data_IF_804548166993
#
_entry.id   IF_804548166993
#
_cell.length_a   1.000
_cell.length_b   1.000
_cell.length_c   1.000
_cell.angle_alpha   90.00
_cell.angle_beta   90.00
_cell.angle_gamma   90.00
#
_symmetry.space_group_name_H-M   'P 1'
#
loop_
_entity.id
_entity.type
_entity.pdbx_description
1 polymer ?
#
# COMPACT_ATOMS: atom_id res chain seq x y z
N UNK A 1 16.68 -3.33 -4.63
CA UNK A 1 15.79 -3.18 -5.57
C UNK A 1 14.20 -2.68 -5.01
N UNK A 2 13.64 -2.66 -3.64
CA UNK A 2 12.92 -2.13 -3.30
C UNK A 2 12.84 -0.39 -4.17
N UNK A 3 14.27 0.35 -3.79
CA UNK A 3 14.20 1.39 -3.82
C UNK A 3 14.02 2.06 -5.67
N UNK A 4 14.58 1.24 -6.48
CA UNK A 4 14.25 1.19 -7.96
C UNK A 4 12.79 0.90 -7.92
N UNK A 5 11.93 0.63 -7.35
CA UNK A 5 10.53 0.22 -7.41
C UNK A 5 9.53 1.96 -6.75
N UNK A 6 10.12 2.23 -6.06
CA UNK A 6 10.25 3.54 -5.36
C UNK A 6 10.37 4.27 -6.31
N UNK A 7 11.80 4.45 -7.09
CA UNK A 7 11.57 5.82 -7.76
C UNK A 7 10.77 5.04 -9.27
N UNK A 8 10.75 4.03 -9.58
CA UNK A 8 9.66 3.62 -10.82
C UNK A 8 8.08 4.38 -10.38
N UNK A 9 7.64 3.86 -9.03
CA UNK A 9 6.44 5.18 -8.62
C UNK A 9 6.28 6.37 -8.53
N UNK A 10 7.34 6.52 -8.87
CA UNK A 10 7.31 8.66 -8.70
C UNK A 10 7.34 8.87 -10.40
N UNK A 11 7.73 8.32 -10.98
CA UNK A 11 7.94 8.69 -12.62
C UNK A 11 6.63 8.10 -12.82
N UNK A 12 6.44 7.13 -12.86
CA UNK A 12 4.37 6.84 -12.70
C UNK A 12 3.91 7.46 -12.47
N UNK A 13 3.21 8.20 -11.28
CA UNK A 13 2.56 9.24 -10.74
C UNK A 13 3.08 10.62 -11.62
N UNK A 14 4.33 10.99 -12.39
CA UNK A 14 4.47 11.94 -13.47
C UNK A 14 4.06 11.72 -14.65
N UNK A 15 3.89 10.61 -14.97
CA UNK A 15 3.82 10.58 -16.21
C UNK A 15 2.46 9.48 -16.67
N UNK A 16 1.92 9.12 -16.17
CA UNK A 16 0.95 8.30 -16.14
C UNK A 16 -0.33 8.24 -15.50
N UNK A 17 -0.33 8.95 -13.74
CA UNK A 17 -1.42 9.07 -13.53
C UNK A 17 -1.34 10.66 -12.91
N UNK A 18 -1.29 11.45 -14.00
CA UNK A 18 -1.13 13.24 -14.18
C UNK A 18 -2.72 13.37 -14.02
N UNK A 19 -3.83 12.45 -14.59
CA UNK A 19 -4.95 13.45 -14.60
C UNK A 19 -5.77 11.82 -14.18
N UNK A 20 -5.12 10.75 -13.41
CA UNK A 20 -5.96 9.60 -12.74
C UNK A 20 -6.29 10.44 -11.61
N UNK A 21 -7.91 9.14 -11.47
CA UNK A 21 -8.42 9.39 -10.00
C UNK A 21 -7.64 8.77 -9.45
N UNK A 22 -8.39 9.43 -7.73
CA UNK A 22 -7.43 8.64 -6.41
C UNK A 22 -7.90 7.38 -6.61
N UNK A 23 -8.69 7.17 -6.67
CA UNK A 23 -9.34 5.66 -6.86
C UNK A 23 -8.58 4.61 -7.21
N UNK A 24 -8.33 5.23 -8.54
CA UNK A 24 -7.84 4.42 -9.39
C UNK A 24 -6.25 3.93 -9.38
N UNK A 25 -5.72 4.87 -8.54
CA UNK A 25 -3.85 5.36 -8.23
C UNK A 25 -3.98 4.32 -7.01
N UNK A 26 -4.83 4.00 -6.19
CA UNK A 26 -4.54 3.40 -4.88
C UNK A 26 -5.18 1.61 -5.43
N UNK A 27 -5.89 1.76 -5.83
CA UNK A 27 -6.39 0.16 -6.46
C UNK A 27 -4.96 0.01 -7.72
N UNK A 28 -4.78 0.36 -8.16
CA UNK A 28 -3.02 -0.08 -8.87
C UNK A 28 -2.28 -0.59 -7.95
N UNK A 29 -1.86 0.20 -6.76
CA UNK A 29 -1.12 0.16 -5.84
C UNK A 29 -1.42 -0.92 -5.10
N UNK A 30 -2.24 -1.58 -5.11
CA UNK A 30 -2.70 -2.81 -4.38
C UNK A 30 -2.89 -4.09 -5.04
N UNK A 31 -2.93 -3.78 -6.82
CA UNK A 31 -3.03 -4.58 -7.66
C UNK A 31 -1.68 -5.01 -7.71
N UNK A 32 -0.83 -3.76 -7.55
CA UNK A 32 0.92 -4.47 -7.69
C UNK A 32 1.22 -5.30 -6.30
N UNK A 33 0.90 -4.51 -5.10
CA UNK A 33 1.03 -5.55 -4.40
C UNK A 33 0.76 -6.80 -4.11
N UNK A 34 -0.78 -7.13 -4.37
CA UNK A 34 -1.09 -8.19 -4.97
C UNK A 34 -0.45 -10.01 -5.47
N UNK A 35 0.16 -8.48 -6.70
CA UNK A 35 0.92 -9.08 -7.97
C UNK A 35 2.22 -9.89 -7.45
N UNK A 36 2.93 -8.97 -6.38
CA UNK A 36 4.10 -9.06 -5.80
C UNK A 36 4.12 -10.48 -4.94
N UNK A 37 3.06 -10.41 -4.53
CA UNK A 37 2.67 -11.46 -3.60
C UNK A 37 2.19 -13.01 -4.09
N UNK A 38 1.90 -12.89 -5.13
CA UNK A 38 1.81 -14.33 -5.57
C UNK A 38 2.66 -14.54 -6.76
N UNK A 39 3.77 -13.67 -7.01
CA UNK A 39 5.10 -14.36 -7.53
C UNK A 39 5.99 -14.35 -6.43
N UNK A 40 5.84 -14.46 -5.17
CA UNK A 40 6.69 -15.02 -4.03
C UNK A 40 5.88 -16.16 -4.07
N UNK A 41 4.75 -16.61 -3.78
CA UNK A 41 4.03 -17.88 -3.50
C UNK A 41 4.30 -19.10 -4.68
N UNK A 42 4.25 -18.39 -5.75
CA UNK A 42 4.30 -19.62 -7.19
C UNK A 42 5.70 -19.57 -7.23
N UNK A 43 6.43 -18.60 -7.24
CA UNK A 43 7.55 -18.90 -7.56
C UNK A 43 9.04 -18.42 -6.66
N UNK A 44 9.81 -19.60 -6.23
CA UNK A 44 10.65 -19.73 -5.47
C UNK A 44 12.49 -19.11 -5.88
N UNK A 45 12.44 -18.40 -7.32
CA UNK A 45 13.55 -17.96 -7.90
C UNK A 45 14.19 -16.90 -7.25
N UNK A 46 15.49 -16.59 -7.24
CA UNK A 46 15.83 -15.38 -7.19
C UNK A 46 15.38 -14.03 -8.10
N UNK A 47 15.47 -14.61 -9.19
CA UNK A 47 14.58 -13.69 -9.89
C UNK A 47 13.44 -13.24 -9.52
N UNK A 48 12.32 -13.70 -9.53
CA UNK A 48 11.26 -13.70 -8.52
C UNK A 48 11.24 -12.84 -7.80
N UNK A 49 12.16 -13.27 -6.98
CA UNK A 49 12.61 -12.25 -5.50
C UNK A 49 12.85 -10.76 -5.77
N UNK A 50 13.84 -10.71 -6.84
CA UNK A 50 14.05 -9.43 -7.22
C UNK A 50 12.73 -8.40 -8.02
N UNK A 51 12.37 -9.15 -8.90
CA UNK A 51 10.82 -8.65 -9.67
C UNK A 51 9.95 -7.88 -7.86
N UNK A 52 9.50 -9.18 -7.18
CA UNK A 52 8.52 -9.15 -6.26
C UNK A 52 8.67 -7.94 -5.46
N UNK A 53 10.35 -7.46 -5.15
CA UNK A 53 10.64 -6.71 -4.12
C UNK A 53 10.29 -5.18 -4.94
N UNK A 54 10.74 -5.21 -6.16
CA UNK A 54 10.94 -3.95 -6.98
C UNK A 54 9.10 -3.57 -7.45
N UNK A 55 8.12 -4.81 -7.15
CA UNK A 55 6.61 -4.61 -7.05
C UNK A 55 5.99 -3.70 -5.73
N UNK A 56 7.07 -4.09 -4.69
CA UNK A 56 6.12 -3.96 -3.72
C UNK A 56 7.11 -2.74 -3.04
N UNK A 57 7.68 -2.48 -3.57
CA UNK A 57 8.43 -0.89 -3.77
C UNK A 57 7.33 0.18 -4.27
N UNK A 58 7.30 0.30 -5.30
CA UNK A 58 6.63 0.39 -6.40
C UNK A 58 4.90 0.59 -5.70
N UNK A 59 4.26 0.02 -5.37
CA UNK A 59 3.08 -0.22 -4.70
C UNK A 59 3.24 0.49 -3.20
N UNK A 60 4.26 0.55 -2.84
CA UNK A 60 4.55 1.45 -1.51
C UNK A 60 4.38 3.40 -1.59
N UNK A 61 5.16 3.21 -2.70
CA UNK A 61 5.27 4.62 -3.45
C UNK A 61 4.39 4.98 -3.76
N UNK A 62 3.45 4.74 -4.94
CA UNK A 62 2.15 4.80 -5.28
C UNK A 62 0.69 5.06 -4.08
N UNK A 63 0.77 4.27 -3.24
CA UNK A 63 -0.32 4.14 -2.04
C UNK A 63 0.38 5.09 -0.94
N UNK A 64 1.47 5.07 -0.78
CA UNK A 64 1.84 5.93 0.69
C UNK A 64 1.75 7.29 0.13
N UNK A 65 1.89 8.03 -0.79
CA UNK A 65 1.71 9.22 -1.41
C UNK A 65 0.44 9.68 -1.74
N UNK A 66 -0.52 8.69 -2.21
CA UNK A 66 -2.10 9.10 -2.00
C UNK A 66 -2.79 8.93 -0.85
N UNK A 67 -2.53 7.76 -0.08
CA UNK A 67 -2.82 8.64 1.42
C UNK A 67 -2.43 9.10 2.21
N UNK A 68 -1.01 10.51 2.01
CA UNK A 68 -0.73 11.06 3.04
C UNK A 68 -1.52 12.61 2.45
N UNK A 69 -2.12 12.54 0.73
CA UNK A 69 -2.94 13.17 0.00
C UNK A 69 -4.32 13.01 1.05
N UNK A 70 -5.26 12.15 1.32
CA UNK A 70 -5.93 11.58 1.36
C UNK A 70 -6.15 12.44 2.92
N UNK A 71 -5.51 12.47 4.04
CA UNK A 71 -5.29 12.77 5.11
C UNK A 71 -4.86 14.03 5.07
N UNK A 72 -4.75 15.04 3.84
CA UNK A 72 -4.54 16.57 3.92
C UNK A 72 -5.82 16.93 3.61
N UNK A 73 -6.80 16.23 2.63
CA UNK A 73 -7.55 16.36 1.96
C UNK A 73 -8.86 16.42 2.79
N UNK A 74 -9.13 15.38 4.05
CA UNK A 74 -9.54 15.27 5.42
C UNK A 74 -9.50 16.35 6.34
N UNK A 75 -8.32 16.96 6.24
CA UNK A 75 -7.76 18.37 7.22
C UNK A 75 -8.35 19.62 7.10
N UNK A 76 -8.70 20.22 8.10
CA UNK A 76 -8.52 21.96 8.08
C UNK A 76 -7.76 22.50 7.91
N UNK A 77 -7.41 23.41 6.85
CA UNK A 77 -5.83 24.32 7.20
C UNK A 77 -5.26 24.25 8.54
N UNK A 78 -5.86 24.54 9.00
CA UNK A 78 -5.19 24.87 11.14
C UNK A 78 -4.70 23.43 11.49
N UNK A 79 -5.06 22.38 11.37
CA UNK A 79 -4.99 20.89 11.38
C UNK A 79 -4.27 20.19 10.04
N UNK A 80 -3.30 20.62 8.91
CA UNK A 80 -2.68 19.93 8.21
C UNK A 80 -1.25 19.20 8.86
N UNK A 81 -0.63 19.62 9.66
CA UNK A 81 0.62 19.23 10.60
C UNK A 81 0.15 17.94 11.42
N UNK A 82 -1.26 17.90 12.57
CA UNK A 82 -1.88 16.97 12.68
C UNK A 82 -1.96 15.55 12.10
N UNK A 83 -2.56 16.06 10.74
CA UNK A 83 -3.19 15.11 9.70
C UNK A 83 -2.06 14.58 9.67
N UNK A 84 -0.84 14.94 9.24
CA UNK A 84 0.19 14.25 8.34
C UNK A 84 1.60 13.40 9.63
N UNK A 85 1.24 13.83 11.64
CA UNK A 85 1.60 13.16 11.96
C UNK A 85 0.47 12.10 12.58
N UNK A 86 -0.87 11.86 12.12
CA UNK A 86 -1.56 10.74 12.68
C UNK A 86 -1.19 9.69 11.27
N UNK A 87 -1.10 10.39 10.02
CA UNK A 87 -0.84 9.61 8.93
C UNK A 87 0.57 8.90 9.22
N UNK A 88 1.81 9.52 9.67
CA UNK A 88 2.79 8.55 10.01
C UNK A 88 2.62 7.95 10.91
N UNK A 89 1.96 7.94 12.21
CA UNK A 89 1.78 7.40 13.16
C UNK A 89 0.79 5.91 12.75
N UNK A 90 -0.02 5.99 12.03
CA UNK A 90 -0.69 5.36 11.27
C UNK A 90 -0.07 3.77 10.18
N UNK A 91 0.25 4.58 9.76
CA UNK A 91 1.81 3.63 8.57
C UNK A 91 2.66 2.66 9.59
N UNK A 92 3.33 3.77 10.44
CA UNK A 92 4.08 3.12 11.61
C UNK A 92 3.51 1.53 12.62
N UNK A 93 2.43 2.18 12.67
CA UNK A 93 1.46 0.95 13.21
C UNK A 93 1.16 -0.11 12.31
N UNK A 94 0.95 0.46 11.76
CA UNK A 94 0.59 -0.48 11.04
C UNK A 94 2.19 -1.77 10.14
N UNK A 95 2.86 -0.77 10.13
CA UNK A 95 4.16 -1.41 9.43
C UNK A 95 5.22 -2.69 10.86
N UNK A 96 4.37 -2.16 12.25
CA UNK A 96 4.78 -2.69 13.49
C UNK A 96 3.69 -3.81 13.79
N UNK A 97 2.91 -3.92 13.40
CA UNK A 97 1.71 -5.08 13.75
C UNK A 97 1.84 -6.21 12.91
N UNK A 98 1.94 -5.55 11.24
CA UNK A 98 2.24 -6.61 10.00
C UNK A 98 3.60 -7.04 10.20
N UNK A 99 5.12 -6.67 10.64
CA UNK A 99 5.83 -7.28 10.99
C UNK A 99 5.92 -8.33 12.55
N UNK A 100 5.26 -7.78 13.18
CA UNK A 100 4.87 -8.56 14.51
C UNK A 100 4.18 -10.14 14.28
N UNK A 101 3.05 -9.61 13.39
CA UNK A 101 2.91 -10.70 12.97
C UNK A 101 2.54 -11.95 12.19
N UNK A 102 3.90 -11.10 11.02
CA UNK A 102 4.55 -11.97 10.17
C UNK A 102 5.49 -13.04 10.90
N UNK A 103 6.37 -12.34 11.53
CA UNK A 103 7.24 -13.07 12.59
C UNK A 103 6.49 -14.15 13.70
N UNK A 104 5.09 -13.85 14.09
CA UNK A 104 4.70 -14.65 14.95
C UNK A 104 4.45 -16.09 13.93
N UNK A 105 3.77 -15.45 13.11
CA UNK A 105 2.99 -16.47 11.84
C UNK A 105 4.50 -17.53 11.40
N UNK A 106 5.88 -16.71 11.16
CA UNK A 106 6.90 -17.77 10.83
C UNK A 106 7.63 -18.30 11.58
N UNK A 107 6.95 -18.27 13.22
CA UNK A 107 7.21 -18.82 13.98
C UNK A 107 6.48 -20.43 14.33
N UNK A 108 5.29 -20.03 14.22
CA UNK A 108 4.22 -21.30 13.97
C UNK A 108 4.29 -22.20 13.00
N UNK A 109 3.98 -21.04 11.91
CA UNK A 109 3.18 -22.01 10.87
C UNK A 109 3.98 -21.04 9.57
N UNK A 110 5.39 -21.26 9.11
CA UNK A 110 6.31 -20.82 8.55
C UNK A 110 5.81 -20.83 7.11
N UNK A 111 5.22 -21.80 6.62
CA UNK A 111 4.28 -22.11 5.00
C UNK A 111 3.24 -21.49 4.87
N UNK A 112 2.50 -20.57 5.82
CA UNK A 112 1.19 -20.15 5.71
C UNK A 112 1.75 -18.73 6.17
N UNK A 113 2.35 -18.12 5.92
CA UNK A 113 2.55 -16.93 5.80
C UNK A 113 2.45 -15.85 4.63
N UNK A 114 2.72 -16.68 3.71
CA UNK A 114 2.61 -15.84 2.36
C UNK A 114 1.29 -15.72 2.25
N UNK A 115 0.34 -16.83 2.44
CA UNK A 115 -1.29 -17.26 2.25
C UNK A 115 -1.60 -16.14 2.67
N UNK A 116 -1.37 -15.95 4.07
CA UNK A 116 -2.19 -14.83 4.79
C UNK A 116 -1.86 -13.59 4.69
N UNK A 117 -0.46 -13.05 4.27
CA UNK A 117 -0.51 -11.76 3.94
C UNK A 117 -1.30 -11.65 2.32
N UNK A 118 -1.65 -12.49 1.59
CA UNK A 118 -1.88 -11.99 0.50
C UNK A 118 -3.73 -12.29 0.58
N UNK A 119 -4.31 -13.29 1.65
CA UNK A 119 -5.70 -13.07 2.19
C UNK A 119 -6.15 -11.67 2.54
N UNK A 120 -5.39 -10.98 3.38
CA UNK A 120 -5.20 -9.58 3.75
C UNK A 120 -4.90 -8.72 2.79
N UNK A 121 -4.10 -8.36 1.69
CA UNK A 121 -4.19 -7.87 0.91
C UNK A 121 -5.50 -7.88 -0.03
N UNK A 122 -6.26 -8.91 0.08
CA UNK A 122 -7.33 -8.63 -0.56
C UNK A 122 -8.39 -7.99 -0.13
N UNK A 123 -8.36 -8.45 1.36
CA UNK A 123 -9.24 -7.89 2.18
C UNK A 123 -9.05 -6.53 1.85
N UNK A 124 -7.76 -5.85 2.19
CA UNK A 124 -7.56 -4.50 1.86
C UNK A 124 -7.99 -3.78 0.48
N UNK A 125 -7.86 -4.64 -0.27
CA UNK A 125 -8.58 -4.37 -2.21
C UNK A 125 -10.43 -3.96 -1.32
N UNK A 126 -10.73 -5.16 -1.03
CA UNK A 126 -12.37 -4.73 -0.62
C UNK A 126 -12.62 -3.78 0.33
N UNK A 127 -11.80 -3.98 1.30
CA UNK A 127 -12.06 -2.66 2.00
C UNK A 127 -11.72 -1.03 1.63
N UNK A 128 -11.30 -0.96 0.89
CA UNK A 128 -10.63 0.20 0.00
C UNK A 128 -11.82 0.99 -0.69
N UNK A 129 -12.10 -0.35 -1.46
CA UNK A 129 -13.55 0.00 -2.76
C UNK A 129 -14.33 0.12 -1.73
N UNK A 130 -15.14 -0.67 -0.90
CA UNK A 130 -16.55 -0.66 -0.40
C UNK A 130 -16.85 0.14 0.65
N UNK A 131 -15.69 0.19 1.46
CA UNK A 131 -15.98 1.56 2.29
C UNK A 131 -15.29 2.49 2.52
N UNK A 132 -13.47 2.22 2.04
CA UNK A 132 -12.63 3.86 2.74
C UNK A 132 -13.35 4.60 1.14
N UNK A 133 -12.83 4.19 0.44
CA UNK A 133 -13.46 5.55 -1.24
C UNK A 133 -14.77 6.13 -0.48
N UNK A 134 -15.67 5.32 -0.76
CA UNK A 134 -16.96 5.69 -0.48
C UNK A 134 -17.24 6.74 0.84
N UNK A 135 -16.46 6.20 1.79
CA UNK A 135 -16.44 7.03 3.38
C UNK A 135 -16.33 8.58 2.67
N UNK A 136 -14.28 8.42 1.83
CA UNK A 136 -14.09 9.71 1.72
C UNK A 136 -14.54 10.32 0.76
N UNK A 137 -15.38 10.21 -0.15
CA UNK A 137 -15.88 11.37 -1.29
C UNK A 137 -16.92 11.99 -0.48
N UNK A 138 -17.89 11.06 0.55
CA UNK A 138 -18.70 12.14 1.53
C UNK A 138 -18.17 13.39 2.33
N UNK A 139 -16.83 12.75 3.11
CA UNK A 139 -16.21 13.51 4.13
C UNK A 139 -15.06 14.77 3.31
N UNK A 140 -14.54 14.51 2.00
CA UNK A 140 -13.63 15.32 1.95
C UNK A 140 -14.06 16.86 1.86
N UNK A 141 -13.05 18.07 2.29
CA UNK A 141 -13.15 19.17 2.41
C UNK A 141 -12.40 19.82 1.71
N UNK A 142 -13.59 20.51 0.19
CA UNK A 142 -13.10 21.44 -0.91
C UNK A 142 -12.14 22.10 -0.61
#
# INVERSE_FOLDING_TARGET
MMMVGFLLALLAQRFMFRDAELKSEVVTGLILLLSALLIILTNQTVAAGYISSTFIGMAIGIIGTRFLLFFIKLSRHCQRGTSQSTFMLAWESGLALGIGMAYLLAVWLPQQVNIVALVLAIVAIMMYNWVTHSWFMTHKNR
#
